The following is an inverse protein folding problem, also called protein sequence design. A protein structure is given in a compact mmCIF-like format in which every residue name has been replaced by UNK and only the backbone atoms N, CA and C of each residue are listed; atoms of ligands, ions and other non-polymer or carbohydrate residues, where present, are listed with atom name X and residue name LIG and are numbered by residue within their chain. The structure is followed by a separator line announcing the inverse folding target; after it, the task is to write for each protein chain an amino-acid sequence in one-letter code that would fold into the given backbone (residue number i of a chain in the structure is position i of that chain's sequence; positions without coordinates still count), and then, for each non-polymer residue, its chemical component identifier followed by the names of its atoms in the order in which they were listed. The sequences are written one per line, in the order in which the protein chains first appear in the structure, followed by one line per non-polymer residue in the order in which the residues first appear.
data_IF_317287680831
#
_entry.id   IF_317287680831
#
_cell.length_a   1.000
_cell.length_b   1.000
_cell.length_c   1.000
_cell.angle_alpha   90.00
_cell.angle_beta   90.00
_cell.angle_gamma   90.00
#
_symmetry.space_group_name_H-M   'P 1'
#
loop_
_entity.id
_entity.type
_entity.pdbx_description
1 polymer ?
#
# COMPACT_ATOMS: atom_id res chain seq x y z
N UNK A 1 -14.07 -6.33 7.05
CA UNK A 1 -12.75 -7.55 7.66
C UNK A 1 -12.22 -6.70 8.46
N UNK A 2 -12.09 -6.52 9.75
CA UNK A 2 -10.85 -6.05 10.82
C UNK A 2 -9.40 -6.90 10.54
N UNK A 3 -8.45 -6.04 10.02
CA UNK A 3 -7.07 -6.67 11.04
C UNK A 3 -6.87 -6.70 11.96
N UNK A 4 -6.25 -7.69 12.90
CA UNK A 4 -6.36 -7.72 14.15
C UNK A 4 -4.69 -6.72 14.72
N UNK A 5 -4.57 -5.87 15.47
CA UNK A 5 -3.42 -4.81 15.73
C UNK A 5 -3.07 -5.94 16.89
N UNK A 6 -1.53 -6.11 16.62
CA UNK A 6 -1.19 -7.05 16.92
C UNK A 6 0.55 -5.99 17.36
N UNK A 7 0.81 -4.98 16.89
CA UNK A 7 2.38 -4.38 17.06
C UNK A 7 1.57 -3.29 17.00
N UNK A 8 1.67 -2.37 18.20
CA UNK A 8 1.43 -0.73 18.17
C UNK A 8 1.09 -0.40 19.74
N UNK A 9 2.59 0.10 19.97
CA UNK A 9 2.66 0.12 21.50
C UNK A 9 3.09 2.01 21.01
N UNK A 10 3.44 2.66 20.25
CA UNK A 10 4.08 3.78 19.92
C UNK A 10 3.01 4.86 18.86
N UNK A 11 1.51 4.78 18.78
CA UNK A 11 1.12 5.43 17.84
C UNK A 11 1.07 7.37 17.87
N UNK A 12 1.27 7.40 19.74
CA UNK A 12 1.12 8.96 19.81
C UNK A 12 2.24 10.23 19.47
N UNK A 13 2.48 9.86 18.15
CA UNK A 13 4.25 10.50 17.99
C UNK A 13 3.60 10.69 16.06
N UNK A 14 2.15 10.49 15.63
CA UNK A 14 2.16 10.20 14.09
C UNK A 14 1.10 11.61 13.58
N UNK A 15 2.07 12.08 12.88
CA UNK A 15 2.36 12.98 11.73
C UNK A 15 1.40 12.50 10.64
N UNK A 16 0.31 12.39 10.78
CA UNK A 16 -0.06 11.45 9.90
C UNK A 16 0.16 11.74 8.21
N UNK A 17 0.87 10.85 7.33
CA UNK A 17 0.20 11.15 6.16
C UNK A 17 -0.27 10.31 5.05
N UNK A 18 -1.31 11.04 4.33
CA UNK A 18 -2.08 10.36 3.55
C UNK A 18 -1.79 10.58 1.77
N UNK A 19 -1.67 9.51 0.96
CA UNK A 19 -1.35 9.72 -0.05
C UNK A 19 -2.41 8.77 -1.28
N UNK A 20 -2.95 9.58 -2.20
CA UNK A 20 -3.28 8.77 -3.23
C UNK A 20 -2.68 7.58 -3.86
N UNK A 21 -3.26 6.65 -4.19
CA UNK A 21 -2.43 5.38 -5.05
C UNK A 21 -2.22 6.00 -6.77
N UNK A 22 -3.39 6.73 -7.05
CA UNK A 22 -3.47 7.21 -8.80
C UNK A 22 -2.26 8.37 -8.82
N UNK A 23 -1.50 8.75 -8.23
CA UNK A 23 -0.58 9.93 -8.29
C UNK A 23 0.42 9.83 -8.07
N UNK A 24 0.60 8.53 -7.76
CA UNK A 24 2.11 7.73 -7.81
C UNK A 24 1.81 6.95 -9.54
N UNK A 25 1.36 6.76 -10.38
CA UNK A 25 0.99 6.16 -11.51
C UNK A 25 1.99 7.39 -12.51
N UNK A 26 1.50 8.59 -12.53
CA UNK A 26 1.83 9.83 -13.51
C UNK A 26 3.17 10.24 -13.46
N UNK A 27 4.79 9.87 -13.00
CA UNK A 27 5.65 9.85 -13.01
C UNK A 27 6.44 9.67 -13.83
N UNK A 28 5.81 9.16 -15.16
CA UNK A 28 6.35 8.79 -16.71
C UNK A 28 5.37 9.40 -17.30
N UNK A 29 6.20 10.92 -17.89
CA UNK A 29 5.56 11.57 -18.81
C UNK A 29 5.12 11.37 -20.23
N UNK A 30 4.83 10.39 -20.72
CA UNK A 30 4.92 10.03 -21.79
C UNK A 30 3.90 9.02 -22.52
N UNK A 31 3.16 8.75 -21.81
CA UNK A 31 1.75 7.93 -22.32
C UNK A 31 0.34 8.54 -22.67
N UNK A 32 0.01 8.12 -24.43
CA UNK A 32 -1.06 9.03 -24.52
C UNK A 32 -1.96 8.21 -24.11
N UNK A 33 -3.56 8.31 -23.74
CA UNK A 33 -4.93 7.50 -22.79
C UNK A 33 -5.27 6.59 -23.22
N UNK A 34 -4.95 6.43 -24.68
CA UNK A 34 -5.21 5.04 -25.60
C UNK A 34 -4.89 3.38 -25.43
N UNK A 35 -4.07 3.66 -24.61
CA UNK A 35 -3.35 2.50 -24.33
C UNK A 35 -2.98 1.36 -22.74
N UNK A 36 -4.53 1.95 -22.48
CA UNK A 36 -3.99 1.45 -20.85
C UNK A 36 -4.92 0.46 -19.88
N UNK A 37 -5.36 -0.38 -21.12
CA UNK A 37 -5.93 -1.54 -21.12
C UNK A 37 -5.00 -2.40 -20.26
N UNK A 38 -3.91 -2.73 -20.39
CA UNK A 38 -2.74 -3.58 -19.89
C UNK A 38 -3.30 -4.62 -18.55
N UNK A 39 -3.42 -5.32 -18.57
CA UNK A 39 -3.69 -6.26 -17.66
C UNK A 39 -2.64 -6.16 -16.07
N UNK A 40 -2.55 -5.51 -15.02
CA UNK A 40 -1.77 -5.31 -14.23
C UNK A 40 -1.33 -6.60 -14.32
N UNK A 41 0.02 -6.53 -13.92
CA UNK A 41 1.17 -8.19 -13.80
C UNK A 41 2.35 -7.63 -12.72
N UNK A 42 2.50 -8.09 -12.17
CA UNK A 42 3.93 -9.05 -10.93
C UNK A 42 4.39 -10.61 -11.39
N UNK A 43 5.66 -10.37 -11.39
CA UNK A 43 6.16 -11.98 -11.34
C UNK A 43 6.98 -11.75 -10.43
N UNK A 44 6.83 -12.82 -9.49
CA UNK A 44 7.65 -12.95 -8.28
C UNK A 44 8.76 -13.83 -8.78
N UNK A 45 10.18 -13.74 -8.38
CA UNK A 45 11.26 -14.64 -8.72
C UNK A 45 11.88 -15.64 -7.06
N UNK A 46 12.12 -16.99 -6.98
CA UNK A 46 12.93 -17.29 -5.79
C UNK A 46 14.57 -16.61 -5.45
N UNK A 47 14.84 -16.47 -6.76
CA UNK A 47 16.61 -15.72 -6.44
C UNK A 47 16.42 -14.21 -7.18
N UNK A 48 17.64 -13.44 -6.24
CA UNK A 48 17.87 -12.34 -6.50
C UNK A 48 18.02 -11.82 -8.02
N UNK A 49 17.81 -11.12 -9.26
CA UNK A 49 17.95 -11.05 -10.26
C UNK A 49 17.39 -11.64 -11.52
N UNK A 50 15.88 -11.46 -10.76
CA UNK A 50 15.17 -12.50 -11.43
C UNK A 50 15.12 -13.92 -11.80
N UNK A 51 16.20 -14.20 -11.39
CA UNK A 51 16.38 -15.93 -10.95
C UNK A 51 15.68 -17.31 -10.84
N UNK A 52 16.20 -17.99 -10.68
CA UNK A 52 15.24 -19.42 -10.42
C UNK A 52 13.74 -19.32 -10.76
N UNK A 53 12.97 -19.98 -10.24
CA UNK A 53 11.87 -20.31 -10.43
C UNK A 53 11.07 -19.39 -10.01
N UNK A 54 9.80 -18.82 -10.98
CA UNK A 54 8.92 -17.82 -10.95
C UNK A 54 7.70 -18.04 -11.21
N UNK A 55 6.71 -17.35 -10.54
CA UNK A 55 5.24 -17.13 -10.28
C UNK A 55 4.57 -15.75 -10.81
N UNK A 56 4.14 -15.75 -11.93
CA UNK A 56 3.16 -14.73 -12.34
C UNK A 56 1.44 -14.86 -11.83
N UNK A 57 1.56 -13.37 -11.37
CA UNK A 57 0.36 -13.09 -10.79
C UNK A 57 -0.25 -11.90 -11.33
N UNK A 58 -1.55 -12.17 -11.56
CA UNK A 58 -2.20 -10.60 -12.19
C UNK A 58 -3.91 -10.57 -11.60
N UNK A 59 -3.45 -11.14 -10.26
CA UNK A 59 -4.93 -11.02 -9.13
C UNK A 59 -4.38 -10.82 -8.12
N UNK A 60 -5.34 -10.73 -6.90
CA UNK A 60 -5.19 -10.90 -5.45
C UNK A 60 -4.52 -12.00 -5.38
N UNK A 61 -3.55 -12.82 -4.75
CA UNK A 61 -2.89 -13.79 -4.41
C UNK A 61 -3.08 -14.14 -3.11
N UNK A 62 -3.78 -14.52 -2.14
CA UNK A 62 -3.73 -14.79 -0.31
C UNK A 62 -2.92 -15.74 0.15
N UNK A 63 -1.87 -16.86 -0.63
CA UNK A 63 -0.81 -17.47 -0.38
C UNK A 63 -0.63 -17.57 -1.88
N UNK A 64 1.10 -17.75 -1.61
CA UNK A 64 1.99 -18.12 -2.85
C UNK A 64 3.07 -18.87 -2.26
N UNK A 65 3.18 -19.85 -1.28
CA UNK A 65 3.75 -21.20 -0.56
C UNK A 65 3.13 -22.05 -1.64
N UNK A 66 2.36 -22.34 -2.36
CA UNK A 66 2.47 -23.47 -2.98
C UNK A 66 2.80 -22.83 -4.68
N UNK A 67 3.57 -21.56 -4.85
CA UNK A 67 3.91 -21.20 -6.00
C UNK A 67 5.53 -21.51 -6.02
N UNK A 68 6.12 -20.59 -4.89
CA UNK A 68 7.15 -20.56 -4.35
C UNK A 68 7.79 -20.66 -3.16
N UNK A 69 8.90 -21.38 -3.04
CA UNK A 69 9.14 -21.67 -1.55
C UNK A 69 9.55 -20.09 -0.71
N UNK A 70 10.37 -19.33 -2.14
CA UNK A 70 10.87 -17.98 -1.04
C UNK A 70 10.28 -17.19 -2.32
N UNK A 71 10.77 -15.45 -2.12
CA UNK A 71 10.49 -14.69 -2.98
C UNK A 71 12.01 -13.49 -2.85
N UNK A 72 12.66 -13.46 -3.54
CA UNK A 72 13.89 -12.84 -3.45
C UNK A 72 14.15 -11.66 -4.35
N UNK A 73 13.55 -11.41 -5.45
CA UNK A 73 12.85 -10.60 -6.52
C UNK A 73 11.83 -10.49 -7.16
N UNK A 74 11.71 -9.34 -7.79
CA UNK A 74 9.93 -9.48 -8.43
C UNK A 74 10.05 -8.06 -9.26
N UNK A 75 9.06 -8.08 -10.50
CA UNK A 75 9.39 -7.26 -11.29
C UNK A 75 7.66 -6.95 -11.58
N UNK A 76 7.11 -5.33 -11.02
CA UNK A 76 5.52 -5.46 -11.77
C UNK A 76 6.30 -4.89 -13.19
N UNK A 77 5.40 -5.53 -14.25
CA UNK A 77 5.10 -5.04 -15.68
C UNK A 77 4.64 -3.81 -15.75
N UNK A 78 3.51 -4.06 -15.12
CA UNK A 78 1.85 -3.09 -15.36
C UNK A 78 1.32 -3.25 -14.22
N UNK A 79 0.58 -2.28 -13.81
CA UNK A 79 -0.39 -1.76 -12.79
C UNK A 79 0.37 -1.93 -11.52
N UNK A 80 -0.11 -1.72 -10.34
CA UNK A 80 0.24 -1.69 -9.17
C UNK A 80 -0.14 -3.10 -7.87
N UNK A 81 0.58 -3.27 -6.80
CA UNK A 81 0.39 -4.15 -6.13
C UNK A 81 0.94 -3.54 -4.74
N UNK A 82 -0.55 -4.07 -3.65
CA UNK A 82 0.22 -4.05 -2.48
C UNK A 82 1.14 -5.78 -1.78
N UNK A 83 2.01 -5.68 -1.57
CA UNK A 83 2.83 -7.14 -0.99
C UNK A 83 2.35 -7.31 0.59
N UNK A 84 2.49 -8.37 0.86
CA UNK A 84 2.15 -8.42 2.08
C UNK A 84 3.52 -9.65 2.10
N UNK A 85 3.91 -9.46 3.96
CA UNK A 85 4.95 -10.27 4.32
C UNK A 85 4.11 -12.03 4.69
N UNK A 86 2.98 -12.10 5.49
CA UNK A 86 2.17 -13.31 5.75
C UNK A 86 1.24 -13.20 4.40
N UNK A 87 1.01 -14.85 4.62
CA UNK A 87 -0.36 -15.21 3.95
C UNK A 87 -1.66 -14.18 4.81
N UNK A 88 -2.54 -14.25 3.65
CA UNK A 88 -3.70 -13.59 4.00
C UNK A 88 -4.02 -12.39 4.40
N UNK A 89 -2.98 -11.75 3.50
CA UNK A 89 -2.73 -10.12 3.28
C UNK A 89 -2.43 -9.76 4.48
N UNK A 90 -1.32 -10.46 5.44
CA UNK A 90 -1.02 -9.96 6.90
C UNK A 90 0.05 -9.69 6.82
N UNK A 91 0.65 -9.05 8.41
CA UNK A 91 2.37 -8.43 8.19
C UNK A 91 2.39 -6.96 7.70
N UNK A 92 3.75 -6.87 7.40
CA UNK A 92 4.15 -5.90 6.95
C UNK A 92 3.66 -5.49 4.87
N UNK A 93 3.36 -4.54 5.32
CA UNK A 93 3.18 -4.29 3.70
C UNK A 93 3.91 -2.76 2.61
N UNK A 94 3.61 -3.60 1.43
CA UNK A 94 4.80 -2.98 0.67
C UNK A 94 3.79 -2.33 -0.85
N UNK A 95 3.77 -1.18 -1.25
CA UNK A 95 3.20 -0.90 -2.34
C UNK A 95 4.52 -1.06 -3.54
N UNK A 96 4.13 -1.82 -4.36
CA UNK A 96 5.11 -2.13 -5.22
C UNK A 96 4.25 -1.13 -7.16
N UNK A 97 5.05 -0.39 -7.33
CA UNK A 97 4.79 0.00 -8.72
C UNK A 97 5.37 -0.16 -9.98
N UNK A 98 5.03 -0.49 -11.44
CA UNK A 98 5.69 -0.88 -12.37
C UNK A 98 7.24 -0.44 -11.93
N UNK A 99 8.09 -1.12 -12.30
CA UNK A 99 9.43 -1.69 -12.15
C UNK A 99 10.03 -3.10 -11.75
N UNK A 100 11.53 -2.94 -11.87
CA UNK A 100 12.36 -3.85 -11.41
C UNK A 100 13.02 -3.64 -10.11
N UNK A 101 12.58 -5.23 -9.20
CA UNK A 101 12.73 -5.28 -7.79
C UNK A 101 13.36 -6.33 -7.59
N UNK A 102 15.07 -6.27 -7.96
CA UNK A 102 16.29 -7.41 -8.13
C UNK A 102 17.02 -7.55 -7.03
N UNK A 103 16.58 -6.94 -6.06
CA UNK A 103 17.60 -7.36 -4.78
C UNK A 103 16.93 -7.16 -3.58
N UNK A 104 16.21 -8.05 -2.91
CA UNK A 104 15.46 -7.64 -1.24
C UNK A 104 16.14 -6.70 -0.35
N UNK A 105 17.68 -6.91 0.03
CA UNK A 105 18.66 -6.30 0.44
C UNK A 105 18.77 -4.67 0.24
N UNK A 106 18.16 -4.14 -0.99
CA UNK A 106 18.24 -2.88 -1.65
C UNK A 106 16.80 -2.49 -0.86
N UNK A 107 16.12 -3.48 -0.64
CA UNK A 107 14.46 -3.16 -0.04
C UNK A 107 14.65 -2.99 1.23
N UNK A 108 15.56 -3.38 1.83
CA UNK A 108 15.63 -3.29 2.86
C UNK A 108 16.06 -1.87 3.35
N UNK A 109 16.80 -1.29 2.80
CA UNK A 109 17.56 -0.07 2.79
C UNK A 109 17.01 1.36 2.72
N UNK A 110 15.30 0.95 1.57
CA UNK A 110 14.72 1.92 1.43
C UNK A 110 13.40 1.75 2.75
N UNK A 111 12.98 0.46 4.24
CA UNK A 111 12.70 0.63 5.04
C UNK A 111 11.76 -0.99 4.40
N UNK A 112 12.29 -1.68 3.94
CA UNK A 112 11.48 -2.65 3.81
C UNK A 112 11.99 -4.03 3.65
N UNK A 113 12.04 -4.35 5.14
CA UNK A 113 12.39 -5.11 6.36
C UNK A 113 11.62 -6.64 6.21
N UNK A 114 11.44 -7.29 5.50
CA UNK A 114 11.01 -9.13 5.72
C UNK A 114 11.84 -10.34 4.83
N UNK A 115 11.80 -11.46 5.46
CA UNK A 115 12.33 -12.61 4.67
C UNK A 115 11.79 -13.16 3.42
N UNK A 116 10.34 -12.79 3.28
CA UNK A 116 9.94 -13.23 2.32
C UNK A 116 8.52 -12.47 1.97
N UNK A 117 7.92 -12.68 0.78
CA UNK A 117 6.43 -11.84 0.44
C UNK A 117 5.69 -13.56 -0.18
N UNK A 118 4.81 -12.92 0.84
CA UNK A 118 3.39 -14.51 1.11
C UNK A 118 2.33 -14.60 0.62
N UNK A 119 1.63 -12.76 0.19
CA UNK A 119 0.35 -12.66 -0.44
C UNK A 119 0.52 -11.27 -1.38
N UNK A 120 0.24 -11.30 -1.87
CA UNK A 120 -0.32 -9.67 -2.64
C UNK A 120 -1.59 -9.60 -3.59
N UNK A 121 -1.95 -8.15 -3.37
CA UNK A 121 -3.32 -7.78 -3.73
C UNK A 121 -3.08 -6.82 -4.90
N UNK A 122 -3.91 -7.24 -5.77
CA UNK A 122 -3.91 -6.15 -7.31
C UNK A 122 -4.77 -5.00 -6.88
N UNK A 123 -4.16 -3.88 -7.25
CA UNK A 123 -4.37 -2.29 -6.97
C UNK A 123 -5.28 -1.96 -8.58
N UNK A 124 -6.78 -2.19 -7.80
CA UNK A 124 -7.68 -1.89 -8.89
C UNK A 124 -6.77 -0.38 -9.59
N UNK A 125 -7.41 0.36 -10.76
CA UNK A 125 -7.46 1.48 -11.72
C UNK A 125 -8.54 2.52 -11.18
N UNK A 126 -8.31 3.34 -10.32
CA UNK A 126 -9.70 4.15 -10.05
C UNK A 126 -9.16 5.55 -10.86
N UNK A 127 -10.57 5.35 -11.69
CA UNK A 127 -10.07 6.86 -12.69
C UNK A 127 -11.48 8.07 -11.51
N UNK A 128 -12.71 7.77 -10.90
CA UNK A 128 -13.31 8.57 -10.14
C UNK A 128 -12.83 8.96 -9.16
N UNK A 129 -13.67 10.08 -8.87
CA UNK A 129 -12.75 10.92 -7.73
C UNK A 129 -12.15 10.48 -6.32
N UNK A 130 -11.16 10.60 -5.25
CA UNK A 130 -11.01 10.28 -4.36
C UNK A 130 -11.48 10.74 -3.46
N UNK A 131 -11.96 10.15 -2.10
CA UNK A 131 -12.93 10.60 -0.85
C UNK A 131 -12.16 9.65 0.30
N UNK A 132 -11.99 10.40 1.41
CA UNK A 132 -12.07 9.30 2.53
C UNK A 132 -12.08 10.71 3.71
N UNK A 133 -12.76 10.18 4.78
CA UNK A 133 -13.50 10.72 5.76
C UNK A 133 -12.25 10.37 7.28
N UNK A 134 -11.37 11.19 7.89
CA UNK A 134 -10.59 10.86 9.08
C UNK A 134 -11.61 11.35 10.42
N UNK A 135 -11.05 10.77 11.48
CA UNK A 135 -11.81 11.74 12.59
C UNK A 135 -10.83 10.98 13.80
N UNK A 136 -10.99 12.51 14.76
CA UNK A 136 -10.37 12.68 15.46
C UNK A 136 -10.08 11.42 16.77
N UNK A 137 -11.26 10.51 17.07
CA UNK A 137 -11.34 9.46 17.73
C UNK A 137 -11.66 8.28 17.25
N UNK A 138 -11.33 7.03 17.54
CA UNK A 138 -12.27 5.72 17.61
C UNK A 138 -13.76 5.78 17.26
N UNK A 139 -14.45 4.52 16.70
CA UNK A 139 -15.91 4.44 16.51
C UNK A 139 -16.32 5.46 15.37
N UNK A 140 -15.54 6.52 14.71
CA UNK A 140 -15.90 7.75 13.60
C UNK A 140 -16.68 9.18 14.98
N UNK A 141 -15.93 9.28 16.31
CA UNK A 141 -16.16 10.32 16.64
C UNK A 141 -15.54 11.54 16.41
N UNK A 142 -15.93 12.19 17.96
CA UNK A 142 -14.63 13.37 17.60
C UNK A 142 -14.99 14.54 16.17
N UNK A 143 -13.99 15.28 16.17
CA UNK A 143 -14.14 15.71 15.20
C UNK A 143 -13.81 14.82 13.60
N UNK A 144 -14.46 15.57 12.43
CA UNK A 144 -14.12 15.03 11.23
C UNK A 144 -13.73 15.77 10.36
N UNK A 145 -13.12 15.40 9.52
CA UNK A 145 -12.71 16.23 8.25
C UNK A 145 -12.82 15.23 6.96
N UNK A 146 -13.09 15.60 5.89
CA UNK A 146 -12.81 14.90 4.54
C UNK A 146 -12.35 15.47 4.14
N UNK A 147 -11.72 14.29 2.83
CA UNK A 147 -10.23 14.92 2.33
C UNK A 147 -10.33 13.88 0.85
N UNK A 148 -9.78 14.73 0.01
CA UNK A 148 -10.39 14.81 -1.57
C UNK A 148 -8.52 14.78 -2.41
N UNK A 149 -7.84 15.19 -1.52
CA UNK A 149 -6.34 15.34 -2.21
C UNK A 149 -5.56 14.59 -1.20
N UNK A 150 -3.79 14.65 -1.85
CA UNK A 150 -2.81 14.14 -0.43
C UNK A 150 -2.43 15.05 0.56
N UNK A 151 -2.60 14.47 1.91
CA UNK A 151 -2.15 15.55 2.75
C UNK A 151 -0.85 15.10 3.21
N UNK A 152 0.10 16.01 3.69
CA UNK A 152 1.27 15.93 3.67
C UNK A 152 1.66 15.97 5.34
N UNK A 153 0.57 16.64 6.11
CA UNK A 153 0.98 16.67 7.79
C UNK A 153 -1.14 16.80 7.85
N UNK A 154 -1.89 15.74 8.60
CA UNK A 154 -2.87 16.23 8.76
C UNK A 154 -2.98 17.15 9.86
N UNK A 155 -1.91 17.43 11.03
CA UNK A 155 -2.33 18.06 11.74
C UNK A 155 -2.02 19.61 11.48
N UNK A 156 -1.14 20.21 10.35
CA UNK A 156 -0.91 21.41 10.02
C UNK A 156 -2.45 21.73 8.97
N UNK A 157 -2.78 20.56 8.57
CA UNK A 157 -3.90 21.26 7.58
C UNK A 157 -5.41 21.15 8.59
N UNK A 158 -5.50 20.42 9.59
CA UNK A 158 -6.87 20.11 10.02
C UNK A 158 -6.60 20.00 11.24
N UNK A 159 -5.33 21.13 11.98
CA UNK A 159 -5.37 21.10 13.65
C UNK A 159 -5.54 19.71 14.07
N UNK A 160 -5.88 18.82 13.89
CA UNK A 160 -6.22 17.61 14.63
C UNK A 160 -4.92 16.77 15.02
N UNK A 161 -4.58 16.43 15.94
CA UNK A 161 -3.49 16.54 16.48
C UNK A 161 -3.23 15.14 17.07
N UNK A 162 -4.60 13.91 16.60
CA UNK A 162 -4.43 12.42 16.61
C UNK A 162 -5.90 11.90 15.84
N UNK A 163 -5.18 11.10 15.02
CA UNK A 163 -6.08 10.62 13.93
C UNK A 163 -6.69 9.03 14.28
N UNK A 164 -7.56 8.73 14.72
CA UNK A 164 -7.96 7.13 15.44
C UNK A 164 -8.91 6.65 14.61
N UNK A 165 -9.30 7.01 13.69
CA UNK A 165 -10.12 6.15 13.05
C UNK A 165 -10.37 7.05 11.34
N UNK A 166 -10.69 6.12 10.18
CA UNK A 166 -10.89 6.92 8.89
C UNK A 166 -12.29 5.62 8.36
N UNK A 167 -12.71 6.50 7.39
CA UNK A 167 -13.64 5.66 6.27
C UNK A 167 -13.20 6.06 4.89
N UNK A 168 -13.15 5.23 4.11
CA UNK A 168 -12.62 5.62 2.33
C UNK A 168 -13.84 5.15 1.79
N UNK A 169 -14.44 6.34 1.70
CA UNK A 169 -15.67 6.25 0.45
C UNK A 169 -15.56 5.83 -0.33
N UNK A 170 -14.57 6.46 -1.34
CA UNK A 170 -14.03 6.21 -3.16
C UNK A 170 -12.46 6.64 -2.73
N UNK A 171 -11.66 5.51 -3.92
CA UNK A 171 -10.22 5.25 -4.15
C UNK A 171 -9.82 4.46 -3.20
N UNK A 172 -8.50 4.50 -3.81
CA UNK A 172 -7.12 3.81 -3.02
C UNK A 172 -6.17 4.62 -2.46
N UNK A 173 -6.44 4.25 -0.76
CA UNK A 173 -4.88 5.41 -0.20
C UNK A 173 -3.69 4.74 0.53
N UNK A 174 -2.86 5.66 1.14
CA UNK A 174 -1.94 4.86 1.63
C UNK A 174 -1.78 5.92 2.96
N UNK A 175 -1.82 5.50 3.86
CA UNK A 175 -1.51 5.95 5.49
C UNK A 175 0.08 5.59 5.67
N UNK A 176 0.86 6.65 5.68
CA UNK A 176 2.21 6.77 6.46
C UNK A 176 2.23 6.95 8.13
N UNK A 177 3.30 6.20 8.82
CA UNK A 177 3.55 6.74 9.99
C UNK A 177 4.34 8.19 9.93
N UNK A 178 5.46 8.20 9.21
CA UNK A 178 6.49 9.11 9.24
C UNK A 178 6.35 10.31 7.91
N UNK A 179 6.68 11.30 8.00
CA UNK A 179 6.93 12.57 7.14
C UNK A 179 7.69 11.89 6.09
N UNK A 180 7.51 12.26 4.65
CA UNK A 180 8.55 12.16 3.43
C UNK A 180 7.55 10.96 3.08
N UNK A 181 6.43 10.15 3.39
CA UNK A 181 6.23 8.93 2.70
C UNK A 181 7.21 7.68 3.27
N UNK A 182 7.81 7.65 4.24
CA UNK A 182 9.45 6.77 4.97
C UNK A 182 8.35 6.46 5.81
N UNK A 183 8.67 4.65 6.34
CA UNK A 183 7.99 3.88 7.28
C UNK A 183 6.99 2.97 6.72
N UNK A 184 6.47 2.37 7.78
CA UNK A 184 5.31 1.83 7.91
C UNK A 184 4.07 2.31 6.86
N UNK A 185 3.51 1.29 6.49
CA UNK A 185 2.39 2.36 5.22
C UNK A 185 1.23 1.43 5.76
N UNK A 186 0.28 2.09 5.57
CA UNK A 186 -1.10 1.25 5.99
C UNK A 186 -1.94 1.21 4.17
N UNK A 187 -2.60 0.11 3.63
CA UNK A 187 -3.48 0.19 2.34
C UNK A 187 -4.80 0.37 2.73
N UNK A 188 -5.48 1.39 2.49
CA UNK A 188 -6.85 2.09 2.70
C UNK A 188 -7.71 1.26 1.41
N UNK A 189 -8.32 0.73 1.27
CA UNK A 189 -9.00 0.43 0.07
C UNK A 189 -10.76 0.90 0.32
N UNK A 190 -11.20 1.12 -0.44
CA UNK A 190 -12.65 1.13 -0.38
C UNK A 190 -13.32 0.43 0.40
N UNK A 191 -14.39 0.68 1.25
CA UNK A 191 -14.98 0.22 2.59
C UNK A 191 -13.85 -0.53 3.01
N UNK A 192 -13.13 -0.02 3.40
CA UNK A 192 -12.06 -0.06 4.49
C UNK A 192 -12.70 1.18 5.93
N UNK A 193 -12.85 0.11 6.94
CA UNK A 193 -13.07 1.12 8.20
C UNK A 193 -11.53 0.90 8.98
N UNK A 194 -11.22 1.94 9.17
CA UNK A 194 -9.60 1.94 10.27
C UNK A 194 -10.31 2.31 11.16
N UNK A 195 -10.06 1.35 12.36
CA UNK A 195 -10.44 1.80 13.92
C UNK A 195 -9.28 1.24 14.56
N UNK A 196 -8.19 2.04 15.80
CA UNK A 196 -7.49 2.53 16.39
C UNK A 196 -8.52 1.42 18.20
#
# INVERSE_FOLDING_TARGET
MKQPLSTLQDWHLLRTLVKQVERQFTSNSNMTPTNRNMMSKITFYEENNFQGRSYECMSDCSDMSSYLSRCQSCRVESGCFMVYERNNYMGQQFFMRRGEYNDMQRMMSIGIMFDNMKSCRMIPDHRCQFRMKIYERENYGGQSYEMMDDCNNIQDRYRMSDCQSCNVMDGHWLMYEQAHYKSRMMYMRPAYTFEH
#
